data_IF_004845660382
#
_entry.id   IF_004845660382
#
_cell.length_a   1.000
_cell.length_b   1.000
_cell.length_c   1.000
_cell.angle_alpha   90.00
_cell.angle_beta   90.00
_cell.angle_gamma   90.00
#
_symmetry.space_group_name_H-M   'P 1'
#
loop_
_entity.id
_entity.type
_entity.pdbx_description
1 polymer ?
#
# COMPACT_ATOMS: atom_id res chain seq x y z
N UNK A 1 -54.34 27.07 14.80
CA UNK A 1 -53.51 26.20 14.89
C UNK A 1 -52.47 26.29 14.25
N UNK A 2 -51.60 27.18 14.80
CA UNK A 2 -49.78 27.21 14.48
C UNK A 2 -49.25 26.23 13.70
N UNK A 3 -48.47 27.16 12.15
CA UNK A 3 -47.92 25.88 11.31
C UNK A 3 -46.40 25.80 12.22
N UNK A 4 -45.84 24.90 12.51
CA UNK A 4 -44.48 24.31 12.70
C UNK A 4 -43.39 24.70 11.23
N UNK A 5 -43.04 25.71 11.03
CA UNK A 5 -42.01 25.90 10.42
C UNK A 5 -40.89 24.65 10.44
N UNK A 6 -40.71 24.09 9.39
CA UNK A 6 -39.34 22.90 9.11
C UNK A 6 -38.00 23.81 9.14
N UNK A 7 -37.30 23.88 10.08
CA UNK A 7 -35.67 24.03 10.39
C UNK A 7 -35.76 23.57 8.89
N UNK A 8 -34.37 24.73 8.42
CA UNK A 8 -33.82 24.43 6.94
C UNK A 8 -32.73 23.51 7.22
N UNK A 9 -32.94 22.34 6.90
CA UNK A 9 -31.79 21.39 6.46
C UNK A 9 -30.04 22.10 6.08
N UNK A 10 -29.21 21.65 6.98
CA UNK A 10 -28.12 22.21 6.90
C UNK A 10 -27.28 21.98 5.83
N UNK A 11 -26.91 23.20 4.84
CA UNK A 11 -26.06 22.74 3.76
C UNK A 11 -24.86 22.20 3.98
N UNK A 12 -24.69 20.80 3.44
CA UNK A 12 -23.46 19.94 3.47
C UNK A 12 -21.88 21.49 3.08
N UNK A 13 -21.30 21.80 3.94
CA UNK A 13 -20.02 22.48 3.48
C UNK A 13 -19.79 22.64 1.79
N UNK A 14 -19.76 23.50 0.58
CA UNK A 14 -19.62 22.96 -0.41
C UNK A 14 -17.63 23.32 -0.24
N UNK A 15 -17.06 22.29 -1.15
CA UNK A 15 -15.50 22.28 -1.43
C UNK A 15 -15.37 23.70 -1.68
N UNK A 16 -14.19 24.53 -0.57
CA UNK A 16 -13.98 25.34 -1.00
C UNK A 16 -12.69 25.68 -2.06
N UNK A 17 -12.13 24.35 -1.85
CA UNK A 17 -10.35 24.47 -2.62
C UNK A 17 -10.46 23.80 -3.51
N UNK A 18 -9.54 24.20 -4.28
CA UNK A 18 -9.27 23.67 -5.60
C UNK A 18 -9.00 22.07 -5.75
N UNK A 19 -10.09 21.15 -6.42
CA UNK A 19 -9.35 19.81 -6.37
C UNK A 19 -8.64 19.77 -7.83
N UNK A 20 -7.60 18.78 -7.62
CA UNK A 20 -7.03 18.37 -8.67
C UNK A 20 -7.04 16.61 -9.26
N UNK A 21 -6.81 15.84 -10.05
CA UNK A 21 -7.12 14.45 -10.20
C UNK A 21 -5.88 13.68 -9.76
N UNK A 22 -5.73 12.71 -8.93
CA UNK A 22 -4.78 11.95 -8.73
C UNK A 22 -4.71 10.79 -9.22
N UNK A 23 -3.54 10.40 -9.82
CA UNK A 23 -3.05 9.18 -10.97
C UNK A 23 -2.54 8.04 -9.86
N UNK A 24 -2.80 6.63 -10.95
CA UNK A 24 -2.46 5.70 -10.31
C UNK A 24 -1.02 5.62 -10.07
N UNK A 25 -0.11 6.36 -11.10
CA UNK A 25 1.27 6.39 -10.72
C UNK A 25 2.06 7.01 -9.80
N UNK A 26 1.22 7.89 -8.95
CA UNK A 26 1.88 8.98 -7.79
C UNK A 26 1.89 8.21 -6.44
N UNK A 27 2.52 6.94 -6.69
CA UNK A 27 2.52 6.28 -5.26
C UNK A 27 4.08 5.53 -5.69
N UNK A 28 4.67 5.93 -4.51
CA UNK A 28 6.25 5.09 -4.12
C UNK A 28 6.04 3.77 -3.47
N UNK A 29 6.77 2.88 -3.78
CA UNK A 29 7.13 1.71 -3.42
C UNK A 29 8.80 1.68 -3.14
N UNK A 30 9.21 1.50 -1.93
CA UNK A 30 10.62 1.79 -1.34
C UNK A 30 11.11 -0.03 -0.98
N UNK A 31 11.64 -0.70 -1.39
CA UNK A 31 12.46 -2.07 -0.59
C UNK A 31 13.77 -1.49 0.62
N UNK A 32 14.02 -2.41 1.32
CA UNK A 32 14.55 -1.72 2.17
C UNK A 32 16.06 -3.12 2.03
N UNK A 33 17.67 -2.62 1.38
CA UNK A 33 18.62 -3.60 1.09
C UNK A 33 19.79 -2.95 1.74
N UNK A 34 20.34 -3.74 2.52
CA UNK A 34 21.47 -3.23 3.20
C UNK A 34 21.39 -2.32 3.78
N UNK A 35 20.50 -2.21 4.88
CA UNK A 35 20.11 -0.71 5.50
C UNK A 35 19.65 0.24 4.93
N UNK A 36 19.66 0.31 3.24
CA UNK A 36 19.26 1.40 2.82
C UNK A 36 17.70 1.38 1.63
N UNK A 37 16.85 2.30 2.08
CA UNK A 37 15.78 2.18 0.76
C UNK A 37 16.18 2.44 -0.53
N UNK A 38 15.98 1.52 -1.45
CA UNK A 38 15.76 2.05 -2.49
C UNK A 38 14.60 1.87 -3.30
N UNK A 39 14.06 2.41 -4.42
CA UNK A 39 12.63 2.87 -5.06
C UNK A 39 12.73 1.16 -6.09
N UNK A 40 11.63 1.07 -5.67
CA UNK A 40 10.99 -0.20 -7.10
C UNK A 40 11.04 0.09 -7.96
N UNK A 41 11.80 0.10 -8.76
CA UNK A 41 11.48 0.41 -10.27
C UNK A 41 10.75 -0.62 -11.49
N UNK A 42 10.37 0.55 -12.31
CA UNK A 42 9.15 -0.47 -13.39
C UNK A 42 7.95 -1.18 -12.53
N UNK A 43 7.47 -0.73 -11.80
CA UNK A 43 6.47 -1.34 -10.71
C UNK A 43 4.91 -0.33 -11.79
N UNK A 44 4.15 -1.18 -11.20
CA UNK A 44 2.98 -0.56 -11.61
C UNK A 44 1.47 -1.90 -10.78
N UNK A 45 0.57 -1.44 -10.94
CA UNK A 45 -0.55 -1.91 -10.70
C UNK A 45 -0.62 -2.01 -8.88
N UNK A 46 0.01 -0.85 -8.06
CA UNK A 46 0.14 -0.73 -6.89
C UNK A 46 -0.55 -0.60 -6.08
N UNK A 47 -1.22 -2.19 -5.16
CA UNK A 47 -2.27 -1.96 -4.19
C UNK A 47 -2.12 -2.10 -3.03
N UNK A 48 -1.94 -1.39 -1.97
CA UNK A 48 -2.28 -1.70 -0.44
C UNK A 48 -3.27 -1.74 -0.04
N UNK A 49 -3.89 -2.92 0.78
CA UNK A 49 -4.83 -3.34 1.61
C UNK A 49 -4.88 -3.59 2.72
N UNK A 50 -5.91 -3.31 3.48
CA UNK A 50 -6.00 -3.55 5.04
C UNK A 50 -7.03 -3.99 5.14
N UNK A 51 -7.31 -4.85 6.25
CA UNK A 51 -8.42 -5.75 5.90
C UNK A 51 -8.40 -5.64 7.67
N UNK A 52 -9.35 -5.29 8.54
CA UNK A 52 -9.48 -5.03 9.97
C UNK A 52 -9.47 -6.65 10.54
N UNK A 53 -8.42 -6.44 12.30
CA UNK A 53 -8.89 -7.72 12.38
C UNK A 53 -10.18 -7.71 13.26
N UNK A 54 -11.24 -7.92 13.46
CA UNK A 54 -12.38 -7.76 14.67
C UNK A 54 -12.43 -8.48 15.78
N UNK A 55 -13.03 -8.71 16.71
CA UNK A 55 -13.57 -9.71 17.73
C UNK A 55 -15.39 -9.38 17.35
N UNK A 56 -16.35 -9.98 18.07
CA UNK A 56 -17.53 -9.60 18.12
C UNK A 56 -17.73 -9.59 19.91
N UNK A 57 -18.02 -8.31 20.31
CA UNK A 57 -18.62 -8.10 21.48
C UNK A 57 -19.96 -8.12 21.89
N UNK A 58 -20.74 -8.41 20.95
CA UNK A 58 -22.42 -8.26 21.06
C UNK A 58 -22.81 -8.88 22.40
N UNK A 59 -23.45 -8.45 23.49
CA UNK A 59 -23.91 -8.61 24.56
C UNK A 59 -25.73 -8.84 23.87
N UNK A 60 -26.23 -9.16 25.37
CA UNK A 60 -27.76 -9.29 25.20
C UNK A 60 -28.40 -7.77 25.09
N UNK A 61 -27.39 -6.16 25.79
CA UNK A 61 -28.05 -5.04 24.97
C UNK A 61 -28.04 -5.33 23.43
N UNK A 62 -27.30 -5.80 23.00
CA UNK A 62 -27.38 -5.39 21.11
C UNK A 62 -28.33 -6.48 20.58
N UNK A 63 -29.63 -7.25 21.10
CA UNK A 63 -30.65 -7.58 20.91
C UNK A 63 -30.64 -8.80 19.57
N UNK A 64 -29.34 -9.11 19.87
CA UNK A 64 -28.72 -10.43 18.75
C UNK A 64 -28.31 -9.57 17.49
N UNK A 65 -27.80 -8.31 17.36
CA UNK A 65 -26.99 -7.63 16.24
C UNK A 65 -25.22 -7.77 16.58
N UNK A 66 -24.45 -7.92 15.81
CA UNK A 66 -23.63 -7.86 16.01
C UNK A 66 -22.52 -6.51 16.28
N UNK A 67 -21.42 -6.98 17.02
CA UNK A 67 -20.95 -5.93 17.49
C UNK A 67 -19.41 -5.66 17.15
N UNK A 68 -18.94 -5.61 16.18
CA UNK A 68 -17.69 -5.51 15.80
C UNK A 68 -16.35 -4.60 16.48
N UNK A 69 -15.93 -4.96 17.31
CA UNK A 69 -14.73 -4.30 17.96
C UNK A 69 -13.28 -4.61 17.38
N UNK A 70 -12.64 -3.35 16.09
CA UNK A 70 -11.54 -3.48 15.71
C UNK A 70 -10.26 -3.82 16.91
N UNK A 71 -9.41 -4.99 16.55
CA UNK A 71 -8.72 -5.20 17.48
C UNK A 71 -7.08 -5.60 16.80
N UNK A 72 -7.17 -4.98 15.93
CA UNK A 72 -5.54 -4.60 14.79
C UNK A 72 -6.13 -5.13 13.40
N UNK A 73 -4.68 -5.54 12.68
CA UNK A 73 -5.16 -5.55 11.15
C UNK A 73 -4.38 -6.03 10.67
N UNK A 74 -4.69 -6.50 9.28
CA UNK A 74 -4.34 -7.52 8.14
C UNK A 74 -3.56 -6.95 6.92
N UNK A 75 -2.57 -5.70 7.50
CA UNK A 75 -2.12 -5.55 5.80
C UNK A 75 -1.38 -6.58 4.57
N UNK A 76 -1.62 -5.84 3.49
CA UNK A 76 -0.66 -6.74 1.93
C UNK A 76 -0.73 -5.66 1.48
N UNK A 77 -0.11 -5.89 0.58
CA UNK A 77 1.04 -4.81 -0.78
C UNK A 77 0.97 -5.78 -1.98
N UNK A 78 0.13 -5.69 -2.70
CA UNK A 78 0.20 -6.07 -4.03
C UNK A 78 0.98 -5.27 -5.08
N UNK A 79 1.72 -5.92 -6.14
CA UNK A 79 2.27 -5.03 -7.36
C UNK A 79 2.68 -6.06 -8.63
N UNK A 80 2.98 -5.52 -9.67
CA UNK A 80 3.28 -5.54 -10.95
C UNK A 80 5.15 -5.11 -10.59
N UNK A 81 5.82 -5.78 -11.24
CA UNK A 81 7.44 -5.21 -11.37
C UNK A 81 7.43 -5.90 -13.31
N UNK A 82 8.06 -5.13 -14.07
CA UNK A 82 8.24 -5.50 -15.59
C UNK A 82 9.89 -6.35 -15.44
N UNK A 83 10.26 -7.59 -16.26
CA UNK A 83 11.41 -7.82 -15.73
C UNK A 83 12.45 -6.61 -16.89
N UNK A 84 13.42 -6.54 -15.97
CA UNK A 84 14.51 -5.91 -16.44
C UNK A 84 16.21 -6.26 -16.61
N UNK A 85 17.16 -7.21 -17.27
CA UNK A 85 17.89 -7.62 -16.81
C UNK A 85 19.14 -6.43 -17.11
N UNK A 86 20.19 -7.05 -16.34
CA UNK A 86 21.70 -6.19 -16.32
C UNK A 86 22.91 -7.17 -17.28
N UNK A 87 23.35 -6.54 -17.80
CA UNK A 87 24.65 -7.15 -18.35
C UNK A 87 25.45 -8.68 -18.18
N UNK A 88 25.21 -8.43 -16.68
CA UNK A 88 25.64 -9.35 -15.80
C UNK A 88 24.49 -10.75 -15.72
N UNK A 89 23.48 -10.67 -15.92
CA UNK A 89 22.22 -11.48 -16.60
C UNK A 89 21.42 -11.54 -15.00
N UNK A 90 21.46 -10.95 -14.19
CA UNK A 90 20.94 -10.66 -13.04
C UNK A 90 19.83 -10.00 -13.16
N UNK A 91 18.67 -9.64 -12.15
CA UNK A 91 16.94 -8.83 -12.32
C UNK A 91 17.88 -7.47 -11.71
N UNK A 92 17.15 -6.98 -11.75
CA UNK A 92 17.78 -5.38 -10.67
C UNK A 92 17.32 -6.02 -9.48
N UNK A 93 18.28 -5.33 -8.22
CA UNK A 93 18.48 -5.43 -7.11
C UNK A 93 17.47 -5.47 -6.05
N UNK A 94 16.27 -4.47 -6.51
CA UNK A 94 14.92 -4.54 -5.98
C UNK A 94 14.34 -6.23 -6.42
N UNK A 95 14.23 -6.67 -7.41
CA UNK A 95 13.93 -7.50 -8.01
C UNK A 95 14.64 -9.13 -7.08
N UNK A 96 15.55 -9.29 -7.11
CA UNK A 96 17.01 -9.94 -6.88
C UNK A 96 16.51 -10.28 -5.23
N UNK A 97 16.39 -9.50 -4.54
CA UNK A 97 15.62 -9.00 -2.94
C UNK A 97 14.41 -9.81 -2.69
N UNK A 98 13.45 -9.54 -3.45
CA UNK A 98 12.13 -9.88 -3.57
C UNK A 98 12.19 -11.28 -3.84
N UNK A 99 12.54 -11.75 -4.81
CA UNK A 99 13.06 -13.14 -5.56
C UNK A 99 13.44 -13.84 -4.26
N UNK A 100 14.59 -13.20 -3.73
CA UNK A 100 15.27 -14.38 -2.50
C UNK A 100 14.95 -14.69 -1.29
N UNK A 101 13.81 -13.33 -1.10
CA UNK A 101 12.55 -13.98 0.22
C UNK A 101 12.00 -15.08 -0.33
N UNK A 102 11.83 -15.75 -1.71
CA UNK A 102 10.75 -16.99 -2.19
C UNK A 102 11.61 -18.00 -2.33
N UNK A 103 12.96 -18.17 -1.92
CA UNK A 103 13.42 -19.13 -2.36
C UNK A 103 12.83 -20.26 -1.28
N UNK A 104 13.45 -21.60 -1.54
CA UNK A 104 13.11 -23.00 -0.61
C UNK A 104 13.59 -22.53 0.50
N UNK A 105 14.53 -22.19 0.46
CA UNK A 105 15.72 -22.46 1.93
C UNK A 105 15.84 -20.89 2.98
N UNK A 106 15.16 -19.62 2.15
CA UNK A 106 14.51 -18.73 2.54
C UNK A 106 13.65 -18.78 3.82
N UNK A 107 14.26 -19.20 5.15
CA UNK A 107 12.80 -19.19 6.04
C UNK A 107 13.29 -18.37 7.00
N UNK A 108 11.79 -18.23 8.02
CA UNK A 108 12.05 -16.88 8.93
C UNK A 108 12.46 -15.23 8.58
N UNK A 109 13.30 -14.85 8.99
CA UNK A 109 13.60 -13.75 8.31
C UNK A 109 13.86 -13.28 7.64
N UNK A 110 14.76 -15.06 7.00
CA UNK A 110 15.53 -14.89 5.49
C UNK A 110 14.03 -14.57 4.27
N UNK A 111 12.79 -14.87 4.70
CA UNK A 111 11.72 -15.00 3.73
C UNK A 111 10.88 -13.88 4.22
N UNK A 112 11.25 -12.83 4.21
CA UNK A 112 10.71 -11.13 5.03
C UNK A 112 11.56 -10.24 4.25
N UNK A 113 10.54 -9.50 4.27
CA UNK A 113 11.17 -7.81 3.17
C UNK A 113 10.94 -7.00 4.21
N UNK A 114 11.42 -5.49 4.42
CA UNK A 114 11.14 -4.31 4.56
C UNK A 114 11.00 -3.53 3.85
N UNK A 115 9.50 -2.76 3.68
CA UNK A 115 9.12 -2.01 2.33
C UNK A 115 8.59 -1.01 3.40
N UNK A 116 8.54 0.36 2.17
CA UNK A 116 7.88 1.19 2.62
C UNK A 116 6.33 1.75 1.60
N UNK A 117 5.58 2.33 1.64
CA UNK A 117 4.62 2.82 0.41
C UNK A 117 4.27 3.94 0.85
N UNK A 118 3.78 4.94 0.02
CA UNK A 118 3.53 6.40 0.06
C UNK A 118 3.41 7.13 -1.32
N UNK A 119 2.28 8.19 -0.45
CA UNK A 119 1.96 9.18 -2.01
C UNK A 119 3.16 9.94 -2.47
N UNK A 120 3.40 10.08 -2.97
CA UNK A 120 3.93 10.56 -4.18
C UNK A 120 3.78 11.16 -5.19
N UNK A 121 2.68 12.40 -4.85
CA UNK A 121 2.17 13.36 -6.64
C UNK A 121 3.73 14.06 -7.53
N UNK A 122 3.35 13.46 -8.75
CA UNK A 122 4.14 14.66 -9.44
C UNK A 122 3.99 15.84 -8.94
N UNK A 123 3.02 16.54 -8.98
CA UNK A 123 3.08 17.95 -8.64
C UNK A 123 2.11 18.16 -7.24
N UNK A 124 2.63 19.14 -6.53
CA UNK A 124 2.02 19.38 -5.67
C UNK A 124 2.78 19.25 -3.73
N UNK A 125 2.06 19.15 -2.93
CA UNK A 125 2.46 18.79 -2.01
C UNK A 125 2.13 17.23 -1.78
N UNK A 126 2.80 16.17 -1.21
CA UNK A 126 2.37 14.89 -1.31
C UNK A 126 1.63 14.94 0.19
N UNK A 127 0.69 13.87 1.05
CA UNK A 127 -0.28 13.52 1.77
C UNK A 127 1.04 13.21 2.85
N UNK A 128 1.15 14.27 4.03
CA UNK A 128 1.82 13.81 5.02
C UNK A 128 1.08 12.49 6.14
N UNK A 129 -0.44 12.07 5.61
CA UNK A 129 -0.75 10.75 6.51
C UNK A 129 -0.45 9.56 5.54
N UNK A 130 -0.32 9.86 4.58
CA UNK A 130 -0.11 8.20 3.59
C UNK A 130 1.23 7.95 3.28
N UNK A 131 1.46 7.28 4.54
CA UNK A 131 2.92 7.16 4.14
C UNK A 131 3.17 5.48 5.15
N UNK A 132 3.61 4.10 4.96
CA UNK A 132 3.67 3.36 5.93
C UNK A 132 4.97 1.98 5.62
N UNK A 133 5.28 1.63 7.00
CA UNK A 133 6.49 0.95 6.55
C UNK A 133 5.88 -0.12 7.29
N UNK A 134 6.08 -1.64 6.13
CA UNK A 134 5.89 -2.59 6.53
C UNK A 134 6.84 -4.00 6.48
N UNK A 135 6.59 -4.68 7.26
CA UNK A 135 7.76 -5.98 7.14
C UNK A 135 6.91 -6.90 6.52
N UNK A 136 7.38 -7.74 5.82
CA UNK A 136 6.72 -8.86 5.30
C UNK A 136 6.84 -10.11 4.20
N UNK A 137 6.48 -11.33 4.07
CA UNK A 137 6.56 -12.22 3.26
C UNK A 137 6.22 -12.37 2.08
N UNK A 138 7.15 -12.83 1.67
CA UNK A 138 6.82 -12.55 -0.32
C UNK A 138 6.25 -13.41 -0.97
N UNK A 139 4.95 -13.50 -1.60
CA UNK A 139 4.94 -14.39 -2.53
C UNK A 139 5.27 -13.82 -4.19
N UNK A 140 5.47 -14.60 -4.89
CA UNK A 140 6.11 -13.99 -6.20
C UNK A 140 5.46 -14.88 -7.66
N UNK A 141 4.72 -14.32 -8.25
CA UNK A 141 4.14 -15.48 -9.42
C UNK A 141 4.71 -14.49 -11.03
N UNK A 142 5.03 -14.96 -11.69
CA UNK A 142 5.39 -14.86 -13.07
C UNK A 142 4.07 -14.48 -13.63
N UNK A 143 4.23 -13.22 -14.61
CA UNK A 143 3.00 -12.62 -15.11
C UNK A 143 3.51 -12.33 -16.25
N UNK A 144 2.64 -11.47 -17.36
CA UNK A 144 2.49 -11.69 -18.73
C UNK A 144 3.60 -12.79 -20.03
N UNK A 145 3.30 -14.01 -19.52
CA UNK A 145 3.89 -15.00 -19.96
C UNK A 145 3.24 -15.21 -21.54
N UNK A 146 2.57 -14.46 -22.48
CA UNK A 146 2.07 -14.65 -23.54
C UNK A 146 3.49 -14.36 -24.40
N UNK A 147 3.43 -14.86 -25.88
CA UNK A 147 4.67 -15.09 -26.41
C UNK A 147 4.79 -13.66 -26.90
N UNK A 148 4.94 -12.69 -26.95
CA UNK A 148 4.89 -11.57 -27.36
C UNK A 148 4.39 -10.48 -25.89
N UNK A 149 4.73 -10.83 -24.85
CA UNK A 149 4.57 -10.14 -23.91
C UNK A 149 5.82 -9.29 -23.32
N UNK A 150 6.28 -8.39 -23.00
CA UNK A 150 6.92 -8.16 -21.72
C UNK A 150 6.83 -8.79 -20.37
N UNK A 151 7.80 -9.52 -20.39
CA UNK A 151 7.44 -10.22 -19.17
C UNK A 151 7.67 -10.18 -17.54
N UNK A 152 7.13 -10.24 -16.36
CA UNK A 152 7.29 -9.42 -15.32
C UNK A 152 7.04 -10.55 -14.24
N UNK A 153 6.65 -10.32 -13.09
CA UNK A 153 6.13 -10.89 -11.86
C UNK A 153 4.99 -9.92 -10.98
N UNK A 154 3.71 -10.57 -10.44
CA UNK A 154 3.01 -10.25 -9.51
C UNK A 154 3.45 -10.11 -8.11
N UNK A 155 3.85 -9.49 -7.28
CA UNK A 155 4.82 -9.74 -6.12
C UNK A 155 3.19 -9.49 -5.04
N UNK A 156 3.06 -10.25 -4.39
CA UNK A 156 1.92 -9.66 -2.86
C UNK A 156 3.15 -10.16 -1.77
N UNK A 157 2.79 -8.91 -0.60
CA UNK A 157 3.56 -9.08 0.26
C UNK A 157 2.34 -9.28 1.33
N UNK A 158 2.69 -9.99 2.37
CA UNK A 158 1.46 -10.56 3.29
C UNK A 158 2.07 -9.97 4.69
N UNK A 159 1.86 -8.60 5.51
CA UNK A 159 2.14 -7.84 6.52
C UNK A 159 2.28 -8.68 7.72
N UNK A 160 3.72 -8.98 8.27
CA UNK A 160 3.80 -9.73 9.92
C UNK A 160 3.26 -8.30 10.73
N UNK A 161 2.49 -8.36 11.50
CA UNK A 161 2.16 -7.49 12.46
C UNK A 161 1.51 -6.59 11.91
N UNK A 162 1.33 -5.29 12.66
CA UNK A 162 0.45 -3.70 12.09
C UNK A 162 1.42 -3.29 11.38
N UNK A 163 1.16 -2.42 10.05
CA UNK A 163 1.78 -1.50 9.61
C UNK A 163 2.32 -0.38 10.36
N UNK A 164 3.48 0.56 10.16
CA UNK A 164 3.88 1.58 11.03
C UNK A 164 3.80 2.51 10.09
N UNK A 165 3.20 3.54 10.77
CA UNK A 165 2.79 5.00 9.65
C UNK A 165 4.51 5.98 10.21
N UNK A 166 4.96 6.25 8.68
CA UNK A 166 6.14 6.98 9.12
C UNK A 166 5.54 8.64 8.08
N UNK A 167 6.99 9.02 8.47
CA UNK A 167 6.81 10.48 7.90
C UNK A 167 6.99 10.13 6.46
N UNK A 168 6.25 10.88 5.20
CA UNK A 168 6.40 10.70 3.97
C UNK A 168 7.40 10.80 3.57
N UNK A 169 8.09 10.18 2.52
CA UNK A 169 9.81 10.65 2.49
C UNK A 169 9.58 11.12 1.00
N UNK A 170 8.23 11.62 0.25
CA UNK A 170 8.17 12.29 -0.79
C UNK A 170 8.33 13.26 -0.94
N UNK A 171 9.75 14.23 -1.56
CA UNK A 171 9.58 15.32 -0.90
C UNK A 171 8.46 16.18 -1.37
N UNK A 172 7.54 17.23 -0.94
CA UNK A 172 6.71 17.91 -1.35
C UNK A 172 6.61 19.23 -2.31
N UNK A 173 6.54 19.19 -3.54
CA UNK A 173 6.86 20.01 -4.53
C UNK A 173 5.96 21.01 -4.13
N UNK A 174 6.39 22.17 -3.03
CA UNK A 174 6.27 23.62 -3.12
C UNK A 174 6.02 24.26 -4.11
N UNK A 175 4.71 24.30 -4.68
CA UNK A 175 4.23 25.27 -5.63
C UNK A 175 4.51 26.77 -5.48
N UNK A 176 5.53 26.79 -6.10
CA UNK A 176 6.16 28.63 -5.58
C UNK A 176 4.86 29.87 -6.51
#
# INVERSE_FOLDING_TARGET
MPETQGTPGAASPAVTEATQYGFSYEYGVDIQIENRWQPIRFISSVNPTVSPKEVDAATYDDNGADHPVRVGETPSLSFYVQMHRLNNGKFLPEVETLLAATRPDAVGADGTVKVRYYDKPVSGASNPDEAYELIATVSAERAATGNAELGGWNFTLNGQGQRKKITNPAPGTSLA
#
